data_IF_357716955783
#
_entry.id   IF_357716955783
#
_cell.length_a   1.000
_cell.length_b   1.000
_cell.length_c   1.000
_cell.angle_alpha   90.00
_cell.angle_beta   90.00
_cell.angle_gamma   90.00
#
_symmetry.space_group_name_H-M   'P 1'
#
loop_
_entity.id
_entity.type
_entity.pdbx_description
1 polymer ?
#
# COMPACT_ATOMS: atom_id res chain seq x y z
N UNK A 1 -14.72 -20.24 -21.97
CA UNK A 1 -13.94 -18.97 -21.91
C UNK A 1 -13.27 -18.54 -23.50
N UNK A 2 -12.74 -19.80 -24.36
CA UNK A 2 -12.23 -19.11 -25.56
C UNK A 2 -13.31 -18.62 -26.38
N UNK A 3 -14.02 -19.09 -26.70
CA UNK A 3 -14.94 -18.74 -27.63
C UNK A 3 -15.64 -17.33 -27.40
N UNK A 4 -15.50 -16.48 -25.85
CA UNK A 4 -16.17 -15.37 -25.47
C UNK A 4 -14.46 -14.77 -26.09
N UNK A 5 -13.77 -15.06 -25.67
CA UNK A 5 -12.48 -14.36 -25.31
C UNK A 5 -12.32 -13.83 -27.15
N UNK A 6 -12.40 -14.64 -27.88
CA UNK A 6 -12.23 -14.85 -28.96
C UNK A 6 -13.57 -13.98 -29.64
N UNK A 7 -14.63 -13.79 -29.20
CA UNK A 7 -16.21 -13.12 -29.88
C UNK A 7 -15.25 -11.62 -29.37
N UNK A 8 -15.26 -11.73 -28.16
CA UNK A 8 -14.71 -10.27 -27.62
C UNK A 8 -13.69 -9.56 -28.45
N UNK A 9 -12.36 -9.97 -28.59
CA UNK A 9 -11.63 -9.50 -29.25
C UNK A 9 -11.42 -9.44 -30.90
N UNK A 10 -13.07 -9.94 -31.44
CA UNK A 10 -13.11 -9.81 -32.93
C UNK A 10 -13.85 -8.47 -33.16
N UNK A 11 -14.27 -8.27 -34.12
CA UNK A 11 -14.99 -7.20 -34.58
C UNK A 11 -16.87 -7.35 -34.28
N UNK A 12 -16.97 -6.63 -32.95
CA UNK A 12 -18.28 -6.76 -32.64
C UNK A 12 -18.35 -4.79 -32.42
N UNK A 13 -20.42 -4.68 -32.72
CA UNK A 13 -20.92 -3.60 -32.26
C UNK A 13 -20.73 -3.56 -30.76
N UNK A 14 -20.63 -2.14 -30.28
CA UNK A 14 -20.36 -2.14 -28.95
C UNK A 14 -21.30 -2.20 -28.09
N UNK A 15 -22.58 -2.67 -27.94
CA UNK A 15 -23.72 -2.95 -27.66
C UNK A 15 -23.10 -4.99 -27.48
N UNK A 16 -22.98 -5.27 -28.29
CA UNK A 16 -22.40 -7.02 -28.27
C UNK A 16 -21.33 -7.03 -27.50
N UNK A 17 -20.40 -6.26 -27.64
CA UNK A 17 -18.59 -6.23 -26.70
C UNK A 17 -19.37 -5.68 -24.90
N UNK A 18 -19.97 -4.92 -24.85
CA UNK A 18 -20.55 -5.08 -23.43
C UNK A 18 -20.84 -6.38 -22.81
N UNK A 19 -22.02 -7.17 -23.59
CA UNK A 19 -22.76 -7.79 -23.05
C UNK A 19 -21.86 -9.10 -23.15
N UNK A 20 -21.09 -9.40 -23.93
CA UNK A 20 -19.66 -10.46 -24.39
C UNK A 20 -18.90 -10.32 -22.96
N UNK A 21 -18.54 -8.76 -22.76
CA UNK A 21 -17.57 -8.65 -21.85
C UNK A 21 -18.38 -9.05 -20.09
N UNK A 22 -20.00 -8.88 -20.09
CA UNK A 22 -20.16 -8.86 -18.92
C UNK A 22 -20.24 -10.61 -18.69
N UNK A 23 -20.51 -11.67 -19.67
CA UNK A 23 -20.53 -13.02 -19.79
C UNK A 23 -19.78 -13.71 -19.42
N UNK A 24 -18.62 -12.70 -20.05
CA UNK A 24 -17.03 -13.62 -19.24
C UNK A 24 -16.78 -13.34 -18.04
N UNK A 25 -16.85 -12.16 -17.37
CA UNK A 25 -16.49 -12.03 -15.99
C UNK A 25 -17.54 -12.89 -15.34
N UNK A 26 -18.71 -12.78 -15.60
CA UNK A 26 -19.33 -13.65 -14.85
C UNK A 26 -19.26 -14.99 -14.61
N UNK A 27 -18.31 -15.51 -15.90
CA UNK A 27 -18.32 -17.10 -16.12
C UNK A 27 -17.09 -17.28 -15.18
N UNK A 28 -16.17 -16.07 -15.27
CA UNK A 28 -14.67 -15.95 -14.80
C UNK A 28 -14.56 -16.17 -13.33
N UNK A 29 -16.04 -15.27 -12.84
CA UNK A 29 -16.26 -15.67 -11.70
C UNK A 29 -16.15 -17.16 -11.21
N UNK A 30 -17.82 -18.01 -11.76
CA UNK A 30 -17.47 -19.22 -11.24
C UNK A 30 -16.58 -20.58 -11.39
N UNK A 31 -15.25 -20.09 -12.08
CA UNK A 31 -13.88 -21.07 -11.93
C UNK A 31 -13.68 -21.57 -11.08
N UNK A 32 -13.21 -22.64 -11.02
CA UNK A 32 -12.28 -23.16 -9.90
C UNK A 32 -10.85 -22.50 -10.13
N UNK A 33 -10.05 -23.06 -8.82
CA UNK A 33 -8.76 -22.52 -9.05
C UNK A 33 -7.79 -22.83 -9.78
N UNK A 34 -7.71 -23.98 -10.34
CA UNK A 34 -7.11 -24.59 -11.53
C UNK A 34 -7.80 -24.06 -12.62
N UNK A 35 -9.34 -23.71 -13.05
CA UNK A 35 -9.78 -23.18 -14.09
C UNK A 35 -8.96 -21.70 -14.33
N UNK A 36 -9.23 -21.31 -12.90
CA UNK A 36 -8.31 -19.65 -13.25
C UNK A 36 -7.17 -19.38 -13.72
N UNK A 37 -6.24 -20.68 -13.48
CA UNK A 37 -4.68 -20.80 -13.52
C UNK A 37 -4.92 -20.90 -15.56
N UNK A 38 -5.77 -21.72 -15.58
CA UNK A 38 -5.89 -22.10 -17.23
C UNK A 38 -6.20 -21.15 -17.67
N UNK A 39 -7.28 -19.99 -17.54
CA UNK A 39 -7.17 -18.73 -18.25
C UNK A 39 -6.32 -17.65 -18.02
N UNK A 40 -5.54 -17.35 -16.84
CA UNK A 40 -4.35 -16.85 -17.16
C UNK A 40 -3.07 -16.70 -18.01
N UNK A 41 -2.78 -18.40 -18.11
CA UNK A 41 -1.48 -19.29 -18.83
C UNK A 41 -2.19 -18.79 -20.39
N UNK A 42 -3.46 -19.13 -20.52
CA UNK A 42 -4.37 -18.53 -22.05
C UNK A 42 -3.88 -17.42 -22.64
N UNK A 43 -4.19 -16.59 -21.44
CA UNK A 43 -3.78 -15.21 -21.75
C UNK A 43 -2.16 -14.55 -22.10
N UNK A 44 -1.75 -15.26 -21.14
CA UNK A 44 0.12 -15.06 -21.16
C UNK A 44 0.75 -15.61 -22.52
N UNK A 45 0.03 -16.98 -22.84
CA UNK A 45 0.17 -17.70 -24.31
C UNK A 45 -0.45 -16.99 -25.72
N UNK A 46 -1.70 -16.58 -25.56
CA UNK A 46 -2.47 -16.26 -26.63
C UNK A 46 -2.89 -14.63 -27.27
N UNK A 47 -2.42 -13.90 -26.01
CA UNK A 47 -2.79 -12.58 -26.07
C UNK A 47 -1.48 -11.51 -25.85
N UNK A 48 -0.26 -12.12 -26.76
CA UNK A 48 0.37 -10.94 -26.58
C UNK A 48 0.62 -10.48 -28.03
N UNK A 49 1.24 -9.52 -28.12
CA UNK A 49 1.39 -8.74 -29.46
C UNK A 49 2.20 -9.76 -30.61
N UNK A 50 1.73 -9.56 -31.83
CA UNK A 50 1.86 -10.41 -33.08
C UNK A 50 3.48 -10.14 -33.69
N UNK A 51 4.65 -10.83 -33.51
CA UNK A 51 5.39 -10.93 -33.75
C UNK A 51 5.79 -10.70 -35.00
N UNK A 52 5.18 -11.12 -36.18
CA UNK A 52 5.24 -10.69 -38.03
C UNK A 52 4.89 -8.78 -37.67
N UNK A 53 3.62 -8.20 -37.07
CA UNK A 53 3.58 -7.36 -36.86
C UNK A 53 4.81 -6.32 -37.01
N UNK A 54 4.89 -6.85 -35.38
CA UNK A 54 6.47 -5.81 -35.03
C UNK A 54 7.58 -5.68 -35.56
N UNK A 55 7.96 -7.15 -36.34
CA UNK A 55 8.72 -6.76 -37.51
C UNK A 55 8.68 -6.02 -38.62
N UNK A 56 7.56 -5.87 -39.30
CA UNK A 56 6.92 -4.93 -40.02
C UNK A 56 6.92 -3.69 -39.58
N UNK A 57 6.31 -3.59 -38.61
CA UNK A 57 6.55 -2.01 -38.19
C UNK A 57 8.11 -1.34 -37.71
N UNK A 58 9.03 -2.17 -37.19
CA UNK A 58 10.11 -1.96 -36.98
C UNK A 58 11.19 -1.86 -38.45
N UNK A 59 10.82 -2.69 -38.62
CA UNK A 59 10.99 -2.55 -40.19
C UNK A 59 11.23 -0.72 -40.93
N UNK A 60 9.66 -0.40 -40.81
CA UNK A 60 9.39 0.52 -41.60
C UNK A 60 9.99 1.98 -40.48
N UNK A 61 10.11 1.31 -39.29
CA UNK A 61 10.39 2.48 -38.30
C UNK A 61 12.19 2.70 -38.60
N UNK A 62 13.09 1.59 -38.83
CA UNK A 62 14.27 1.81 -38.84
C UNK A 62 14.67 2.26 -40.16
N UNK A 63 13.67 2.31 -41.34
CA UNK A 63 13.79 2.81 -42.55
C UNK A 63 13.48 4.04 -42.61
N UNK A 64 12.75 4.59 -42.09
CA UNK A 64 11.91 5.73 -41.95
C UNK A 64 11.90 6.13 -40.53
N UNK A 65 12.42 6.84 -39.40
CA UNK A 65 12.71 7.10 -37.78
C UNK A 65 11.93 8.64 -37.73
N UNK A 66 10.73 8.50 -38.18
CA UNK A 66 9.12 9.53 -37.92
C UNK A 66 8.66 9.43 -36.64
N UNK A 67 7.82 10.48 -36.31
CA UNK A 67 7.01 10.15 -35.57
C UNK A 67 5.18 9.04 -36.04
N UNK A 68 5.18 9.14 -37.03
CA UNK A 68 4.45 8.33 -37.55
C UNK A 68 4.57 6.81 -37.63
N UNK A 69 6.14 6.37 -37.64
CA UNK A 69 6.72 5.07 -37.76
C UNK A 69 6.83 4.56 -36.27
N UNK A 70 7.01 5.48 -35.54
CA UNK A 70 7.06 5.25 -34.14
C UNK A 70 5.61 4.90 -33.40
N UNK A 71 5.07 6.13 -33.67
CA UNK A 71 3.85 5.84 -33.21
C UNK A 71 3.17 4.13 -33.64
N UNK A 72 2.88 4.03 -34.88
CA UNK A 72 3.23 2.31 -35.53
C UNK A 72 3.52 1.30 -34.52
N UNK A 73 5.13 1.62 -34.48
CA UNK A 73 5.98 0.74 -33.75
C UNK A 73 5.25 0.70 -32.45
N UNK A 74 4.78 1.56 -31.29
CA UNK A 74 4.38 1.63 -29.91
C UNK A 74 2.69 1.05 -29.78
N UNK A 75 2.08 0.92 -31.19
CA UNK A 75 0.94 0.44 -31.16
C UNK A 75 0.99 -1.30 -31.52
N UNK A 76 1.49 -1.61 -32.28
CA UNK A 76 1.55 -2.89 -32.57
C UNK A 76 2.56 -3.88 -31.93
N UNK A 77 3.12 -3.32 -30.60
CA UNK A 77 4.13 -3.83 -29.49
C UNK A 77 3.13 -3.92 -28.04
N UNK A 78 1.93 -3.69 -28.43
CA UNK A 78 1.00 -3.20 -27.09
C UNK A 78 0.21 -5.03 -27.22
N UNK A 79 0.69 -5.66 -26.21
CA UNK A 79 0.12 -7.17 -25.92
C UNK A 79 -1.37 -6.83 -25.90
N UNK A 80 -2.01 -7.85 -26.78
CA UNK A 80 -3.71 -7.91 -27.07
C UNK A 80 -4.59 -7.44 -25.61
N UNK A 81 -3.59 -8.33 -24.13
CA UNK A 81 -4.14 -8.30 -23.43
C UNK A 81 -4.59 -6.67 -23.08
N UNK A 82 -4.21 -5.91 -22.71
CA UNK A 82 -4.27 -4.56 -22.65
C UNK A 82 -5.56 -3.87 -23.42
N UNK A 83 -5.84 -4.54 -25.03
CA UNK A 83 -7.45 -4.35 -25.35
C UNK A 83 -8.33 -5.10 -24.55
N UNK A 84 -7.78 -6.20 -24.56
CA UNK A 84 -8.77 -7.48 -23.90
C UNK A 84 -9.26 -6.55 -22.19
N UNK A 85 -8.36 -6.04 -21.51
CA UNK A 85 -8.66 -5.35 -20.39
C UNK A 85 -9.48 -3.92 -20.50
N UNK A 86 -9.40 -3.49 -21.26
CA UNK A 86 -10.11 -2.53 -21.95
C UNK A 86 -11.66 -2.86 -22.11
N UNK A 87 -11.41 -3.42 -23.24
CA UNK A 87 -13.09 -4.10 -23.61
C UNK A 87 -13.80 -4.47 -22.00
N UNK A 88 -13.45 -5.32 -21.34
CA UNK A 88 -13.28 -6.16 -20.27
C UNK A 88 -14.75 -4.63 -18.97
N UNK A 89 -13.62 -3.46 -19.10
CA UNK A 89 -13.75 -2.45 -18.08
C UNK A 89 -15.15 -1.60 -19.03
N UNK A 90 -15.53 -2.01 -19.94
CA UNK A 90 -16.48 -1.04 -20.58
C UNK A 90 -18.18 -1.27 -20.17
N UNK A 91 -17.98 -2.47 -19.48
CA UNK A 91 -19.24 -3.16 -18.92
C UNK A 91 -19.40 -2.36 -17.66
N UNK A 92 -20.62 -2.25 -17.15
CA UNK A 92 -21.43 -2.08 -15.65
C UNK A 92 -20.54 -3.04 -14.24
N UNK A 93 -19.87 -2.20 -13.52
CA UNK A 93 -19.03 -2.82 -12.50
C UNK A 93 -17.79 -3.83 -12.84
N UNK A 94 -17.41 -3.59 -14.33
CA UNK A 94 -16.35 -4.40 -14.56
C UNK A 94 -14.78 -4.00 -13.67
N UNK A 95 -14.96 -2.75 -13.00
CA UNK A 95 -13.73 -2.65 -12.84
C UNK A 95 -13.34 -3.16 -11.13
N UNK A 96 -14.66 -3.41 -10.32
CA UNK A 96 -14.34 -4.80 -9.21
C UNK A 96 -14.07 -5.98 -10.03
N UNK A 97 -14.50 -6.22 -10.95
CA UNK A 97 -14.55 -7.57 -11.14
C UNK A 97 -12.58 -7.75 -11.69
N UNK A 98 -11.71 -6.95 -12.54
CA UNK A 98 -10.78 -7.03 -13.16
C UNK A 98 -9.84 -6.84 -11.79
N UNK A 99 -10.47 -5.64 -10.55
CA UNK A 99 -9.13 -5.64 -9.59
C UNK A 99 -9.50 -7.39 -8.71
N UNK A 100 -10.81 -8.02 -8.29
CA UNK A 100 -10.90 -9.29 -7.96
C UNK A 100 -9.97 -10.16 -8.53
N UNK A 101 -10.31 -10.35 -10.22
CA UNK A 101 -9.46 -11.01 -11.30
C UNK A 101 -7.88 -10.51 -10.61
N UNK A 102 -7.28 -9.33 -10.77
CA UNK A 102 -5.93 -9.37 -10.07
C UNK A 102 -5.99 -10.13 -9.05
N UNK A 103 -6.56 -9.89 -7.84
CA UNK A 103 -6.07 -10.47 -6.51
C UNK A 103 -5.95 -11.70 -6.48
N UNK A 104 -6.92 -12.91 -7.74
CA UNK A 104 -6.34 -14.47 -7.83
C UNK A 104 -5.47 -14.50 -8.88
N UNK A 105 -5.25 -13.94 -9.67
CA UNK A 105 -3.73 -13.50 -10.41
C UNK A 105 -2.44 -13.26 -9.13
N UNK A 106 -2.27 -12.89 -8.60
CA UNK A 106 -1.43 -12.30 -7.68
C UNK A 106 -1.27 -13.44 -6.23
N UNK A 107 -1.85 -14.25 -6.39
CA UNK A 107 -2.09 -15.75 -5.46
C UNK A 107 -0.94 -16.65 -6.37
N UNK A 108 -1.24 -16.64 -7.43
CA UNK A 108 -0.68 -17.41 -8.80
C UNK A 108 0.79 -17.37 -8.79
N UNK A 109 1.60 -15.91 -8.44
CA UNK A 109 2.37 -15.46 -8.98
C UNK A 109 3.60 -16.33 -8.83
N UNK A 110 3.33 -17.23 -7.98
CA UNK A 110 4.83 -17.03 -6.80
C UNK A 110 5.01 -18.77 -7.09
N UNK A 111 3.98 -19.42 -7.58
CA UNK A 111 4.04 -20.68 -8.40
C UNK A 111 4.19 -20.98 -9.54
N UNK A 112 3.73 -19.54 -10.19
CA UNK A 112 3.68 -19.42 -11.91
C UNK A 112 4.47 -18.51 -12.02
N UNK A 113 6.00 -18.08 -12.18
CA UNK A 113 6.58 -16.88 -12.26
C UNK A 113 6.33 -16.32 -13.71
N UNK A 114 6.28 -16.94 -15.10
CA UNK A 114 5.91 -16.65 -16.23
C UNK A 114 4.62 -15.82 -16.39
N UNK A 115 3.78 -15.85 -15.19
CA UNK A 115 2.44 -14.92 -15.10
C UNK A 115 2.75 -13.29 -14.39
N UNK A 116 3.81 -13.28 -14.36
CA UNK A 116 4.40 -12.15 -14.18
C UNK A 116 3.91 -10.68 -14.97
N UNK A 117 4.21 -11.45 -16.27
CA UNK A 117 4.11 -10.36 -17.64
C UNK A 117 2.62 -10.09 -17.56
N UNK A 118 1.75 -10.75 -17.48
CA UNK A 118 0.30 -10.62 -17.28
C UNK A 118 -0.20 -9.66 -16.07
N UNK A 119 0.60 -9.71 -15.08
CA UNK A 119 0.13 -9.00 -13.88
C UNK A 119 0.87 -7.67 -14.40
N UNK A 120 1.90 -7.20 -14.88
CA UNK A 120 2.78 -6.30 -15.43
C UNK A 120 1.55 -5.52 -16.39
N UNK A 121 1.02 -5.90 -17.20
CA UNK A 121 -0.21 -5.25 -18.16
C UNK A 121 -1.58 -5.11 -17.27
N UNK A 122 -1.89 -5.52 -16.12
CA UNK A 122 -2.75 -5.01 -15.35
C UNK A 122 -2.28 -4.22 -14.40
N UNK A 123 -0.90 -4.18 -13.86
CA UNK A 123 -0.47 -2.29 -13.47
C UNK A 123 -0.66 -1.62 -14.15
N UNK A 124 -0.21 -1.87 -15.67
CA UNK A 124 0.08 -0.85 -16.42
C UNK A 124 -1.62 -0.11 -16.63
N UNK A 125 -2.25 -0.60 -16.50
CA UNK A 125 -3.95 -0.86 -17.11
C UNK A 125 -4.69 0.27 -15.56
N UNK A 126 -4.27 -0.22 -14.40
CA UNK A 126 -4.84 0.05 -12.97
C UNK A 126 -3.44 1.32 -12.76
N UNK A 127 -2.43 1.55 -13.15
CA UNK A 127 -2.18 2.82 -12.71
C UNK A 127 -2.75 4.12 -13.30
N UNK A 128 -3.24 3.80 -15.06
CA UNK A 128 -4.01 4.62 -15.49
C UNK A 128 -5.35 5.32 -15.16
N UNK A 129 -5.79 3.68 -14.73
CA UNK A 129 -7.76 3.79 -14.26
C UNK A 129 -7.60 4.64 -12.48
N UNK A 130 -6.66 3.93 -12.12
CA UNK A 130 -6.44 4.68 -10.73
C UNK A 130 -5.94 5.82 -9.99
N UNK A 131 -5.35 6.80 -11.22
CA UNK A 131 -4.85 7.70 -11.01
C UNK A 131 -5.01 8.50 -10.35
N UNK A 132 -3.99 9.19 -9.50
CA UNK A 132 -4.59 10.54 -8.18
C UNK A 132 -5.63 11.35 -8.40
N UNK A 133 -5.57 11.80 -9.50
CA UNK A 133 -6.48 12.32 -10.07
C UNK A 133 -7.95 12.23 -10.12
N UNK A 134 -8.41 10.82 -9.84
CA UNK A 134 -10.07 10.77 -9.48
C UNK A 134 -10.21 10.23 -7.90
N UNK A 135 -9.25 10.38 -7.17
CA UNK A 135 -9.13 9.83 -6.01
C UNK A 135 -10.02 11.00 -4.98
N UNK A 136 -11.58 10.39 -4.44
CA UNK A 136 -11.94 11.54 -3.23
C UNK A 136 -11.77 10.97 -2.18
N UNK A 137 -10.86 12.38 -1.33
CA UNK A 137 -11.09 11.95 0.50
C UNK A 137 -12.54 12.20 0.70
N UNK A 138 -12.77 11.35 1.55
CA UNK A 138 -14.28 11.73 2.21
C UNK A 138 -13.50 11.42 3.85
N UNK A 139 -14.59 11.92 4.72
CA UNK A 139 -14.64 11.77 6.01
C UNK A 139 -15.54 10.68 6.30
N UNK A 140 -14.69 9.64 7.53
CA UNK A 140 -15.70 8.56 7.83
C UNK A 140 -16.04 8.54 9.64
N UNK A 141 -17.46 8.67 9.72
CA UNK A 141 -18.24 8.84 10.93
C UNK A 141 -19.06 8.16 11.08
N UNK A 142 -19.58 7.97 12.41
CA UNK A 142 -20.93 7.21 12.92
C UNK A 142 -22.21 7.34 11.87
N UNK A 143 -22.37 8.60 11.03
CA UNK A 143 -23.18 8.65 10.06
C UNK A 143 -22.89 8.00 8.84
N UNK A 144 -21.81 7.36 8.36
CA UNK A 144 -21.49 6.89 6.75
C UNK A 144 -22.29 5.78 7.16
N UNK A 145 -22.37 5.13 5.85
CA UNK A 145 -23.67 3.84 5.76
C UNK A 145 -22.99 2.88 6.23
N UNK A 146 -23.64 1.91 6.59
CA UNK A 146 -23.18 1.15 7.29
C UNK A 146 -22.33 -0.19 6.08
N UNK A 147 -22.98 -0.28 5.40
CA UNK A 147 -22.17 -0.72 4.12
C UNK A 147 -20.67 -0.92 3.98
N UNK A 148 -20.27 0.53 4.24
CA UNK A 148 -19.06 1.10 4.09
C UNK A 148 -18.24 1.10 5.55
N UNK A 149 -18.81 1.39 6.72
CA UNK A 149 -18.68 1.19 8.31
C UNK A 149 -17.87 -0.35 7.87
N UNK A 150 -18.99 -1.66 7.50
CA UNK A 150 -18.73 -3.34 7.57
C UNK A 150 -17.36 -3.24 6.78
N UNK A 151 -17.05 -2.48 5.45
CA UNK A 151 -16.24 -3.04 4.36
C UNK A 151 -15.00 -2.22 5.75
N UNK A 152 -15.10 -1.01 6.60
CA UNK A 152 -13.54 -1.31 6.98
C UNK A 152 -13.31 -1.69 8.44
N UNK A 153 -14.22 -2.45 9.09
CA UNK A 153 -14.21 -3.56 9.65
C UNK A 153 -13.71 -4.80 9.22
N UNK A 154 -13.91 -5.44 7.79
CA UNK A 154 -12.88 -6.44 7.22
C UNK A 154 -12.04 -6.05 6.57
N UNK A 155 -11.48 -4.71 6.23
CA UNK A 155 -10.13 -4.12 5.49
C UNK A 155 -9.26 -3.94 7.00
N UNK A 156 -9.40 -3.69 7.96
CA UNK A 156 -8.66 -3.16 9.16
C UNK A 156 -7.06 -4.08 9.25
N UNK A 157 -6.19 -3.85 8.46
CA UNK A 157 -4.93 -4.45 8.62
C UNK A 157 -3.77 -4.49 9.08
N UNK A 158 -3.69 -3.72 10.25
CA UNK A 158 -3.05 -3.23 11.13
C UNK A 158 -3.43 -3.67 12.91
N UNK A 159 -4.69 -3.13 12.83
CA UNK A 159 -5.05 -3.14 14.24
C UNK A 159 -6.56 -3.63 14.39
N UNK A 160 -6.63 -5.35 14.17
CA UNK A 160 -7.85 -6.24 13.82
C UNK A 160 -9.52 -5.28 14.79
N UNK A 161 -10.08 -4.54 13.78
CA UNK A 161 -11.72 -4.28 14.44
C UNK A 161 -12.34 -5.40 14.82
N UNK A 162 -12.80 -6.16 16.37
CA UNK A 162 -13.24 -7.29 16.95
C UNK A 162 -14.65 -6.62 16.17
N UNK A 163 -15.60 -5.41 16.39
CA UNK A 163 -16.86 -5.94 16.43
C UNK A 163 -17.25 -4.10 15.96
N UNK A 164 -18.82 -4.10 16.16
CA UNK A 164 -19.32 -2.72 16.07
C UNK A 164 -19.07 -1.52 17.26
N UNK A 165 -18.81 -2.41 18.32
CA UNK A 165 -18.26 -1.30 19.58
C UNK A 165 -17.05 -0.89 18.95
N UNK A 166 -15.85 -1.52 18.75
CA UNK A 166 -14.47 -1.89 18.85
C UNK A 166 -14.45 -0.56 17.64
N UNK A 167 -15.45 -0.29 16.03
CA UNK A 167 -15.35 0.20 15.20
C UNK A 167 -15.63 1.68 16.08
N UNK A 168 -17.30 1.92 16.51
CA UNK A 168 -17.30 3.03 17.26
C UNK A 168 -16.59 3.69 18.33
N UNK A 169 -15.88 2.89 18.69
CA UNK A 169 -14.62 3.42 19.90
C UNK A 169 -13.10 4.37 19.16
N UNK A 170 -13.44 4.07 17.76
CA UNK A 170 -12.12 4.46 16.60
C UNK A 170 -12.91 5.47 15.93
N UNK A 171 -14.54 5.87 16.36
CA UNK A 171 -14.64 6.51 14.94
C UNK A 171 -15.59 7.83 15.30
N UNK A 172 -16.16 7.12 16.60
CA UNK A 172 -17.56 8.43 17.35
C UNK A 172 -16.68 9.48 18.27
N UNK A 173 -15.39 8.76 19.23
CA UNK A 173 -14.97 10.10 19.96
C UNK A 173 -14.25 11.33 19.19
N UNK A 174 -14.87 12.62 20.24
CA UNK A 174 -14.24 13.82 19.31
C UNK A 174 -12.69 13.39 19.03
N UNK A 175 -11.80 12.89 19.79
CA UNK A 175 -10.17 13.17 19.78
C UNK A 175 -9.73 11.67 18.65
N UNK A 176 -10.89 11.26 18.03
CA UNK A 176 -10.82 10.14 17.04
C UNK A 176 -11.32 10.91 15.69
N UNK A 177 -10.47 9.98 14.10
CA UNK A 177 -10.91 10.51 12.76
C UNK A 177 -10.04 9.99 11.89
N UNK A 178 -11.46 9.32 11.21
CA UNK A 178 -11.45 8.23 9.82
C UNK A 178 -11.38 8.89 8.93
N UNK A 179 -10.41 8.55 8.11
CA UNK A 179 -10.28 8.82 6.25
C UNK A 179 -10.48 7.37 5.62
N UNK A 180 -11.45 7.56 4.11
CA UNK A 180 -10.97 6.89 3.58
C UNK A 180 -10.81 7.53 1.81
N UNK A 181 -10.24 6.78 1.02
CA UNK A 181 -9.95 7.66 -0.52
C UNK A 181 -11.22 6.56 -1.00
N UNK A 182 -11.88 7.15 -1.78
CA UNK A 182 -12.95 6.31 -2.83
C UNK A 182 -12.06 6.89 -4.61
N UNK A 183 -12.58 5.95 -5.39
CA UNK A 183 -13.04 5.94 -6.65
C UNK A 183 -13.76 5.67 -7.51
N UNK A 184 -14.41 7.01 -8.18
CA UNK A 184 -16.05 7.00 -8.78
C UNK A 184 -15.75 5.21 -9.33
N UNK A 185 -14.82 4.78 -9.75
CA UNK A 185 -15.29 2.98 -10.75
C UNK A 185 -15.32 2.05 -9.60
N UNK A 186 -15.57 2.47 -8.33
CA UNK A 186 -15.41 1.62 -7.41
C UNK A 186 -16.08 2.18 -6.08
N UNK A 187 -17.86 1.68 -6.83
CA UNK A 187 -18.81 2.38 -5.53
C UNK A 187 -18.67 1.66 -4.32
N UNK A 188 -19.17 2.66 -3.09
CA UNK A 188 -18.77 2.02 -1.54
C UNK A 188 -17.70 1.70 -1.29
N UNK A 189 -16.29 1.64 -1.97
CA UNK A 189 -15.34 0.78 -1.63
C UNK A 189 -14.27 1.82 -1.64
N UNK A 190 -14.10 1.20 0.25
CA UNK A 190 -12.48 2.50 0.39
C UNK A 190 -11.16 1.79 0.16
N UNK A 191 -10.39 2.81 -0.56
CA UNK A 191 -9.41 2.24 -1.68
C UNK A 191 -8.05 1.67 -0.27
N UNK A 192 -8.11 3.42 0.32
CA UNK A 192 -7.43 3.64 1.53
C UNK A 192 -7.78 3.94 2.53
N UNK A 193 -7.83 3.51 3.93
CA UNK A 193 -8.77 4.28 4.60
C UNK A 193 -7.30 4.76 6.25
N UNK A 194 -7.59 5.95 6.88
CA UNK A 194 -6.34 6.22 7.81
C UNK A 194 -7.23 6.59 8.97
N UNK A 195 -6.84 6.08 10.20
CA UNK A 195 -7.32 6.21 11.31
C UNK A 195 -6.53 7.23 11.71
N UNK A 196 -6.58 8.27 12.66
CA UNK A 196 -6.48 9.50 13.43
C UNK A 196 -6.49 9.53 14.75
N UNK A 197 -5.41 9.27 15.76
CA UNK A 197 -5.46 9.79 17.57
C UNK A 197 -5.44 11.18 17.47
N UNK A 198 -5.71 12.11 18.03
CA UNK A 198 -5.84 14.00 18.30
C UNK A 198 -5.45 13.70 20.14
N UNK A 199 -4.54 14.48 19.93
CA UNK A 199 -4.08 14.26 21.52
C UNK A 199 -3.00 15.49 21.50
N UNK A 200 -2.62 15.52 22.79
CA UNK A 200 -1.41 16.49 23.41
C UNK A 200 0.14 16.04 22.62
N UNK A 201 0.16 14.81 23.32
CA UNK A 201 1.31 13.73 23.06
C UNK A 201 1.88 13.13 22.12
N UNK A 202 3.07 13.01 21.68
CA UNK A 202 3.05 11.73 20.64
C UNK A 202 3.44 10.09 21.29
N UNK A 203 2.41 9.11 20.73
CA UNK A 203 2.29 8.32 21.78
C UNK A 203 3.36 7.55 21.51
N UNK A 204 4.00 6.58 22.04
CA UNK A 204 4.10 5.84 22.09
C UNK A 204 4.41 4.30 21.98
N UNK A 205 3.14 4.04 22.44
CA UNK A 205 2.31 2.12 22.10
C UNK A 205 0.89 2.64 21.83
N UNK A 206 0.38 1.61 21.22
CA UNK A 206 -0.85 1.67 20.21
C UNK A 206 -1.87 1.40 21.73
N UNK A 207 -1.74 0.84 22.75
CA UNK A 207 -2.36 0.53 23.54
C UNK A 207 -2.88 2.19 24.56
N UNK A 208 -1.79 2.89 24.16
CA UNK A 208 -1.79 4.49 24.79
C UNK A 208 -3.28 5.33 24.06
N UNK A 209 -3.61 4.93 22.58
CA UNK A 209 -4.03 5.00 21.57
C UNK A 209 -5.33 4.43 22.03
N UNK A 210 -5.72 2.86 21.87
CA UNK A 210 -6.72 2.11 21.51
C UNK A 210 -6.89 1.86 23.25
N UNK A 211 -6.93 2.22 24.53
CA UNK A 211 -7.46 2.16 25.66
C UNK A 211 -7.60 4.07 26.14
N UNK A 212 -7.07 4.94 25.44
CA UNK A 212 -7.57 5.88 25.97
C UNK A 212 -9.25 6.74 25.62
N UNK A 213 -9.80 6.38 27.02
CA UNK A 213 -11.61 6.90 26.98
C UNK A 213 -11.23 8.16 27.10
N UNK A 214 -11.74 9.36 26.58
CA UNK A 214 -12.30 10.44 26.95
C UNK A 214 -13.43 10.62 27.58
N UNK A 215 -13.22 11.01 28.87
CA UNK A 215 -14.06 11.73 30.24
C UNK A 215 -14.73 12.37 29.08
N UNK A 216 -16.47 11.93 29.05
CA UNK A 216 -17.38 12.75 28.87
C UNK A 216 -17.71 14.73 29.51
N UNK A 217 -16.70 14.82 30.09
CA UNK A 217 -16.48 16.01 31.04
C UNK A 217 -15.83 17.10 30.26
N UNK A 218 -14.78 16.40 29.67
CA UNK A 218 -13.93 16.93 28.62
C UNK A 218 -13.86 17.62 27.54
N UNK A 219 -15.14 18.70 27.50
CA UNK A 219 -15.88 19.16 25.88
C UNK A 219 -14.89 19.84 25.39
N UNK A 220 -13.87 19.69 23.87
CA UNK A 220 -13.08 19.60 23.21
C UNK A 220 -11.51 20.42 24.13
N UNK A 221 -10.71 19.08 24.53
CA UNK A 221 -9.39 19.34 24.75
C UNK A 221 -8.58 20.16 23.09
N UNK A 222 -7.77 21.21 23.61
CA UNK A 222 -6.79 21.45 22.62
C UNK A 222 -6.30 20.61 22.20
N UNK A 223 -6.10 19.97 20.58
CA UNK A 223 -5.35 19.11 20.27
C UNK A 223 -4.62 19.38 19.60
N UNK A 224 -2.97 19.07 19.85
CA UNK A 224 -1.80 19.92 19.35
C UNK A 224 -0.89 18.72 18.61
N UNK A 225 -1.43 17.51 18.14
CA UNK A 225 -0.59 16.40 17.93
C UNK A 225 -1.91 15.12 17.09
N UNK A 226 -1.28 15.12 16.03
CA UNK A 226 -2.45 14.08 14.82
C UNK A 226 -1.62 12.70 14.93
N UNK A 227 -2.27 11.78 15.20
CA UNK A 227 -1.43 11.03 14.66
C UNK A 227 -2.34 9.24 14.12
N UNK A 228 -1.59 9.39 12.89
CA UNK A 228 -1.89 8.28 11.95
C UNK A 228 -1.52 6.56 12.59
N UNK A 229 -2.23 5.98 13.29
CA UNK A 229 -1.70 4.56 13.98
C UNK A 229 -2.51 3.09 13.07
N UNK A 230 -3.29 3.69 11.76
CA UNK A 230 -3.35 2.78 10.97
C UNK A 230 -3.94 3.11 9.84
N UNK A 231 -2.98 2.56 8.51
CA UNK A 231 -3.51 3.11 7.46
C UNK A 231 -3.83 1.55 6.63
N UNK A 232 -4.42 1.48 5.92
CA UNK A 232 -4.99 0.11 5.45
C UNK A 232 -5.28 0.33 3.75
N UNK A 233 -4.35 -0.46 3.12
CA UNK A 233 -4.91 -0.58 1.63
C UNK A 233 -6.02 -1.85 2.13
N UNK A 234 -7.09 -1.56 1.36
CA UNK A 234 -8.21 -2.29 1.20
C UNK A 234 -8.80 -3.37 0.45
N UNK A 235 -8.07 -3.15 -0.69
CA UNK A 235 -7.92 -4.03 -2.06
C UNK A 235 -6.84 -4.56 -2.02
N UNK A 236 -6.38 -6.13 -2.49
CA UNK A 236 -5.80 -6.58 -2.38
C UNK A 236 -5.22 -6.79 -3.79
N UNK A 237 -6.26 -6.80 -4.76
CA UNK A 237 -5.78 -6.53 -6.18
C UNK A 237 -5.67 -5.24 -6.48
N UNK A 238 -5.31 -4.31 -5.95
CA UNK A 238 -4.68 -3.01 -6.22
C UNK A 238 -3.08 -2.83 -5.55
N UNK A 239 -2.58 -4.16 -5.13
CA UNK A 239 -1.49 -4.03 -4.56
C UNK A 239 -0.48 -3.34 -5.84
N UNK A 240 0.51 -2.89 -4.87
CA UNK A 240 1.71 -2.27 -5.71
C UNK A 240 0.99 -0.61 -6.93
N UNK A 241 -0.48 -0.73 -6.89
CA UNK A 241 -0.64 0.58 -7.93
C UNK A 241 -0.97 1.78 -6.89
N UNK A 242 0.27 2.83 -7.31
CA UNK A 242 0.46 4.17 -6.40
C UNK A 242 -0.84 5.00 -7.00
N UNK A 243 -1.30 5.51 -5.71
CA UNK A 243 -2.66 6.00 -5.55
C UNK A 243 -1.52 7.23 -5.65
N UNK A 244 -0.48 7.79 -6.00
CA UNK A 244 0.34 9.19 -5.84
C UNK A 244 0.68 8.85 -4.46
N UNK A 245 2.26 9.80 -4.39
CA UNK A 245 2.65 10.17 -3.12
C UNK A 245 1.76 11.54 -2.69
N UNK A 246 1.32 11.62 -1.67
CA UNK A 246 0.99 12.57 -0.86
C UNK A 246 -0.67 12.57 0.05
N UNK A 247 -0.70 11.58 -0.46
CA UNK A 247 -1.95 10.91 0.36
C UNK A 247 -2.30 11.40 2.03
N UNK A 248 -1.25 11.23 2.44
CA UNK A 248 -1.20 11.94 3.89
C UNK A 248 -0.90 13.43 3.65
N UNK A 249 -0.43 14.30 3.44
CA UNK A 249 -0.78 15.49 2.61
C UNK A 249 -2.05 16.03 2.86
N UNK A 250 -3.21 15.32 2.29
CA UNK A 250 -4.07 15.66 1.85
C UNK A 250 -5.08 15.54 3.35
N UNK A 251 -4.57 14.69 4.04
CA UNK A 251 -5.59 14.18 4.88
C UNK A 251 -5.05 15.25 6.31
N UNK A 252 -3.79 15.01 6.37
CA UNK A 252 -3.05 16.00 6.97
C UNK A 252 -3.51 17.85 6.64
N UNK A 253 -3.94 18.62 5.53
CA UNK A 253 -4.79 20.07 5.27
C UNK A 253 -6.21 19.47 5.47
N UNK A 254 -6.70 18.40 5.67
CA UNK A 254 -8.37 18.32 6.21
C UNK A 254 -8.49 18.50 7.97
N UNK A 255 -7.18 18.27 8.12
CA UNK A 255 -7.04 17.93 9.85
C UNK A 255 -6.45 19.16 10.29
N UNK A 256 -5.97 19.91 9.55
CA UNK A 256 -4.88 21.14 9.67
C UNK A 256 -6.20 22.52 9.33
N UNK A 257 -7.69 22.20 8.40
CA UNK A 257 -8.34 22.86 8.55
C UNK A 257 -9.06 22.44 9.38
N UNK A 258 -9.72 21.72 10.03
CA UNK A 258 -10.74 21.24 11.25
C UNK A 258 -9.89 21.69 12.41
N UNK A 259 -8.67 21.73 12.83
CA UNK A 259 -8.21 22.00 13.97
C UNK A 259 -6.69 22.59 13.38
N UNK A 260 -6.41 24.06 13.71
CA UNK A 260 -5.50 25.04 13.37
C UNK A 260 -4.77 24.85 14.29
N UNK A 261 -4.85 24.06 15.70
CA UNK A 261 -3.76 23.69 16.91
C UNK A 261 -3.23 22.69 16.27
N UNK A 262 -3.41 21.90 15.38
CA UNK A 262 -2.31 20.80 15.23
C UNK A 262 -1.14 21.33 14.81
N UNK A 263 0.09 21.23 15.23
CA UNK A 263 0.91 21.43 14.70
C UNK A 263 2.09 20.05 14.69
N UNK A 264 1.46 19.18 15.21
CA UNK A 264 2.39 17.73 15.00
C UNK A 264 2.28 16.90 13.99
N UNK A 265 2.22 16.22 13.27
CA UNK A 265 1.71 15.18 12.51
C UNK A 265 2.60 13.74 12.45
N UNK A 266 2.25 12.99 13.32
CA UNK A 266 3.11 11.70 13.32
C UNK A 266 2.30 10.60 13.02
N UNK A 267 3.08 9.46 12.80
CA UNK A 267 2.84 8.41 12.83
C UNK A 267 2.48 6.85 13.93
N UNK A 268 2.03 6.51 14.07
CA UNK A 268 2.20 5.36 14.97
C UNK A 268 2.19 3.96 14.22
N UNK A 269 3.36 3.39 13.59
CA UNK A 269 3.28 2.73 11.87
C UNK A 269 4.00 1.03 12.72
N UNK A 270 3.67 0.22 12.06
CA UNK A 270 4.33 -1.45 12.42
C UNK A 270 5.65 -1.70 11.77
N UNK A 271 6.05 -2.67 11.94
CA UNK A 271 7.69 -2.79 11.16
C UNK A 271 7.57 -4.30 10.87
N UNK A 272 6.46 -4.63 9.86
CA UNK A 272 5.95 -5.88 9.63
C UNK A 272 7.28 -6.78 9.22
N UNK A 273 8.44 -6.28 8.44
CA UNK A 273 9.82 -6.94 7.82
C UNK A 273 10.76 -7.12 8.50
N UNK A 274 11.03 -6.45 9.61
CA UNK A 274 11.99 -6.68 10.72
C UNK A 274 12.17 -8.21 11.33
N UNK A 275 11.35 -9.30 11.79
CA UNK A 275 11.88 -10.46 12.05
C UNK A 275 12.30 -11.41 10.93
N UNK A 276 11.71 -11.21 9.54
CA UNK A 276 12.25 -11.78 8.61
C UNK A 276 13.79 -11.31 8.19
N UNK A 277 13.84 -10.24 8.35
CA UNK A 277 15.07 -9.74 8.10
C UNK A 277 15.95 -9.99 9.36
N UNK A 278 15.47 -10.16 10.30
CA UNK A 278 16.35 -10.36 11.20
C UNK A 278 16.78 -11.87 11.39
N UNK A 279 15.90 -12.41 10.51
CA UNK A 279 16.68 -14.28 10.50
C UNK A 279 17.40 -14.08 9.59
N UNK A 280 16.95 -13.71 7.98
CA UNK A 280 17.90 -13.75 7.32
C UNK A 280 19.37 -13.71 7.14
N UNK A 281 20.08 -14.39 6.86
CA UNK A 281 21.89 -14.22 6.71
C UNK A 281 22.08 -13.68 5.04
N UNK A 282 21.81 -12.23 5.26
CA UNK A 282 22.44 -11.76 3.68
C UNK A 282 23.66 -10.99 3.95
N UNK A 283 24.16 -11.84 2.78
CA UNK A 283 26.16 -11.70 3.13
C UNK A 283 26.22 -9.94 2.53
N UNK A 284 25.41 -9.01 2.16
CA UNK A 284 25.23 -7.85 1.82
C UNK A 284 25.69 -6.31 2.64
N UNK A 285 25.10 -6.78 4.09
CA UNK A 285 25.54 -5.83 4.93
C UNK A 285 26.02 -5.38 5.57
N UNK A 286 26.24 -4.04 6.35
CA UNK A 286 27.61 -3.33 6.44
C UNK A 286 27.94 -4.33 8.00
N UNK A 287 29.19 -4.42 7.89
CA UNK A 287 29.88 -5.29 9.16
C UNK A 287 29.37 -5.13 10.72
N UNK A 288 29.30 -4.01 11.18
CA UNK A 288 28.68 -3.24 11.84
C UNK A 288 26.79 -3.47 12.39
N UNK A 289 26.20 -3.72 11.42
CA UNK A 289 24.91 -3.74 11.27
C UNK A 289 24.82 -5.37 11.17
N UNK A 290 25.59 -6.21 11.04
CA UNK A 290 25.55 -7.47 11.15
C UNK A 290 26.09 -7.82 13.07
N UNK A 291 27.46 -7.48 12.94
CA UNK A 291 27.31 -7.74 14.30
C UNK A 291 26.34 -7.16 15.02
N UNK A 292 25.52 -6.11 15.33
CA UNK A 292 24.32 -5.84 15.91
C UNK A 292 23.20 -7.08 15.68
N UNK A 293 23.11 -7.34 14.82
CA UNK A 293 21.99 -8.13 14.19
C UNK A 293 22.55 -9.60 15.38
N UNK A 294 23.35 -10.02 15.15
CA UNK A 294 23.77 -11.36 15.86
C UNK A 294 23.14 -10.98 17.53
N UNK A 295 24.12 -9.67 17.87
CA UNK A 295 23.50 -9.66 19.47
C UNK A 295 22.03 -9.76 19.90
N UNK A 296 21.52 -8.90 18.33
CA UNK A 296 19.93 -8.87 19.01
C UNK A 296 19.06 -10.65 18.62
N UNK A 297 19.97 -11.51 18.16
CA UNK A 297 19.74 -12.56 17.84
C UNK A 297 19.64 -13.46 18.99
N UNK A 298 20.78 -13.33 19.62
CA UNK A 298 21.53 -14.29 20.69
C UNK A 298 20.64 -13.96 21.73
N UNK A 299 19.18 -13.17 21.91
CA UNK A 299 18.77 -12.78 22.97
C UNK A 299 17.41 -13.86 22.20
N UNK A 300 17.05 -14.26 23.16
CA UNK A 300 15.69 -15.00 23.13
C UNK A 300 14.44 -13.74 23.22
N UNK A 301 13.53 -14.77 22.18
CA UNK A 301 12.13 -13.67 21.87
C UNK A 301 11.32 -13.60 23.32
N UNK A 302 11.41 -14.51 23.91
CA UNK A 302 10.86 -14.59 25.20
C UNK A 302 10.96 -14.13 26.42
N UNK A 303 12.26 -13.88 26.65
CA UNK A 303 13.02 -13.28 27.50
C UNK A 303 12.78 -11.48 27.99
N UNK A 304 12.80 -11.34 29.05
CA UNK A 304 12.25 -10.04 29.76
C UNK A 304 12.94 -9.32 29.06
N UNK A 305 12.32 -7.55 28.88
CA UNK A 305 12.67 -6.98 27.93
C UNK A 305 13.66 -5.90 28.89
N UNK A 306 14.98 -6.39 29.48
CA UNK A 306 15.79 -5.60 30.22
C UNK A 306 15.96 -3.70 29.87
N UNK A 307 16.27 -3.13 30.35
CA UNK A 307 16.33 -1.91 29.68
C UNK A 307 17.59 -1.64 28.68
N UNK A 308 18.61 -2.84 28.82
CA UNK A 308 20.16 -2.98 28.06
C UNK A 308 19.48 -3.52 26.80
N UNK A 309 18.44 -4.50 26.97
CA UNK A 309 17.98 -5.35 25.29
C UNK A 309 17.21 -4.36 24.63
N UNK A 310 16.30 -3.57 25.35
CA UNK A 310 15.45 -2.19 25.17
C UNK A 310 16.17 -1.29 24.21
N UNK A 311 17.15 -0.60 24.82
CA UNK A 311 18.03 0.21 23.77
C UNK A 311 18.85 -0.91 23.03
N UNK A 312 19.45 -1.97 23.19
CA UNK A 312 19.88 -2.94 21.85
C UNK A 312 19.41 -3.00 20.66
N UNK A 313 17.78 -3.31 20.86
CA UNK A 313 16.77 -3.77 20.17
C UNK A 313 16.42 -2.60 19.38
N UNK A 314 16.12 -0.79 20.22
CA UNK A 314 16.11 0.04 19.29
C UNK A 314 16.90 0.27 18.48
N UNK A 315 18.40 0.61 18.60
CA UNK A 315 19.12 0.87 17.85
C UNK A 315 19.00 -0.20 16.33
N UNK A 316 18.90 -1.56 16.70
CA UNK A 316 19.10 -2.25 15.44
C UNK A 316 17.88 -2.28 15.00
N UNK A 317 16.48 -1.64 15.08
CA UNK A 317 15.25 -1.11 14.38
C UNK A 317 15.93 0.22 13.87
N UNK A 318 16.68 0.85 14.41
CA UNK A 318 16.56 2.54 13.49
C UNK A 318 17.79 2.09 12.55
N UNK A 319 18.97 0.94 12.66
CA UNK A 319 19.54 0.60 11.74
C UNK A 319 19.23 -0.31 10.79
N UNK A 320 17.86 -1.27 10.82
CA UNK A 320 17.77 -1.94 9.64
C UNK A 320 16.71 -0.88 9.14
N UNK A 321 15.56 0.10 9.34
CA UNK A 321 14.98 1.13 8.64
C UNK A 321 15.44 2.07 7.73
N UNK A 322 17.07 2.24 8.34
CA UNK A 322 18.45 3.01 7.26
C UNK A 322 18.93 2.37 6.63
N UNK A 323 19.85 1.61 6.95
CA UNK A 323 20.48 0.78 6.37
C UNK A 323 20.10 -0.71 5.26
N UNK A 324 18.99 -1.08 6.12
CA UNK A 324 18.47 -2.38 5.05
C UNK A 324 17.96 -1.92 3.88
N UNK A 325 18.07 -2.52 2.25
CA UNK A 325 17.78 -1.92 1.58
C UNK A 325 17.67 -3.06 0.64
N UNK A 326 16.44 -2.81 -0.16
CA UNK A 326 15.93 -3.21 -1.23
C UNK A 326 16.16 -2.43 -2.57
N UNK A 327 17.01 -3.08 -3.25
CA UNK A 327 17.34 -2.03 -4.28
C UNK A 327 18.38 -0.77 -3.53
N UNK A 328 17.34 0.41 -3.99
CA UNK A 328 18.17 1.65 -3.26
C UNK A 328 17.28 2.59 -2.70
N UNK A 329 15.89 1.27 -2.12
CA UNK A 329 15.10 2.21 -1.00
C UNK A 329 15.22 1.30 -0.08
N UNK A 330 14.76 1.41 1.35
CA UNK A 330 14.30 0.71 2.47
C UNK A 330 13.96 -0.82 2.37
N UNK A 331 14.57 -1.61 3.09
CA UNK A 331 13.95 -3.10 3.22
C UNK A 331 12.04 -3.32 3.25
N UNK A 332 12.01 -2.17 4.69
CA UNK A 332 10.97 -2.51 5.27
C UNK A 332 9.97 -1.70 4.35
N UNK A 333 8.57 -2.49 4.13
CA UNK A 333 7.44 -1.38 3.06
C UNK A 333 6.98 -0.13 3.64
N UNK A 334 6.64 -0.22 5.21
CA UNK A 334 6.09 0.62 5.82
C UNK A 334 6.86 1.68 5.77
N UNK A 335 7.74 1.86 6.00
CA UNK A 335 9.10 2.73 6.25
C UNK A 335 9.20 3.67 4.44
N UNK A 336 9.18 2.44 3.17
CA UNK A 336 8.72 3.12 1.93
C UNK A 336 7.76 3.97 1.88
N UNK A 337 6.42 3.56 2.43
CA UNK A 337 5.39 4.41 2.15
C UNK A 337 5.62 5.74 2.53
N UNK A 338 6.24 5.70 4.13
CA UNK A 338 5.73 6.77 4.86
C UNK A 338 7.12 7.73 4.14
N UNK A 339 8.25 7.59 3.89
CA UNK A 339 9.33 8.18 3.54
C UNK A 339 9.46 8.49 1.98
N UNK A 340 8.05 7.62 1.27
CA UNK A 340 7.59 8.37 0.02
C UNK A 340 6.85 9.39 0.13
N UNK A 341 5.94 9.23 0.89
CA UNK A 341 5.30 10.50 1.39
C UNK A 341 5.91 11.62 1.94
N UNK A 342 7.32 11.64 1.86
CA UNK A 342 7.75 12.90 2.35
C UNK A 342 7.74 12.88 3.97
N UNK A 343 7.60 12.02 4.62
CA UNK A 343 7.99 11.59 6.37
C UNK A 343 9.44 11.73 6.74
N UNK A 344 9.80 11.65 7.55
CA UNK A 344 11.05 11.47 8.41
C UNK A 344 10.80 10.24 9.68
N UNK A 345 12.16 9.02 9.74
CA UNK A 345 12.08 8.05 10.92
C UNK A 345 12.03 9.45 12.02
N UNK A 346 10.95 9.81 12.91
CA UNK A 346 11.15 10.44 14.48
C UNK A 346 11.46 9.65 15.42
N UNK A 347 10.90 8.76 15.70
CA UNK A 347 10.98 8.03 16.88
C UNK A 347 11.20 6.51 16.87
N UNK A 348 12.22 5.51 17.77
CA UNK A 348 11.63 4.18 17.87
C UNK A 348 10.97 3.77 19.07
N UNK A 349 9.81 3.39 19.25
CA UNK A 349 9.44 2.66 20.82
C UNK A 349 9.78 1.23 20.77
N UNK A 350 9.80 0.11 21.39
CA UNK A 350 9.73 -1.21 22.03
C UNK A 350 9.26 -1.39 22.66
N UNK A 351 8.45 -2.38 23.07
CA UNK A 351 6.96 -2.55 23.74
C UNK A 351 5.72 -1.90 23.58
N UNK A 352 5.72 -1.30 22.39
CA UNK A 352 4.92 -0.26 21.54
C UNK A 352 3.49 -1.44 21.39
N UNK A 353 3.35 -2.33 20.58
CA UNK A 353 2.84 -3.39 20.68
C UNK A 353 3.28 -4.65 20.67
N UNK A 354 2.66 -5.08 21.70
CA UNK A 354 2.69 -6.67 22.63
C UNK A 354 1.53 -7.46 22.39
N UNK A 355 0.57 -7.16 21.26
CA UNK A 355 -0.14 -8.47 20.54
C UNK A 355 1.19 -9.20 19.66
N UNK A 356 -0.09 -10.31 20.09
CA UNK A 356 0.95 -11.24 19.09
C UNK A 356 1.27 -11.14 17.80
N UNK A 357 0.90 -10.32 16.78
CA UNK A 357 0.81 -9.62 15.67
C UNK A 357 2.44 -8.96 15.31
N UNK A 358 2.61 -7.75 16.55
CA UNK A 358 3.59 -6.71 16.98
C UNK A 358 4.77 -7.87 17.21
N UNK A 359 4.67 -8.80 18.37
CA UNK A 359 5.59 -9.27 18.86
C UNK A 359 6.29 -10.26 17.49
N UNK A 360 5.68 -11.30 16.94
CA UNK A 360 6.15 -11.99 15.70
C UNK A 360 6.27 -11.28 14.07
N UNK A 361 6.26 -10.20 13.97
CA UNK A 361 6.71 -8.75 13.22
C UNK A 361 7.80 -8.21 13.42
N UNK A 362 8.06 -7.54 14.89
CA UNK A 362 9.17 -6.94 15.12
C UNK A 362 9.33 -6.75 16.59
N UNK A 363 8.90 -7.86 17.13
CA UNK A 363 9.82 -7.94 18.84
C UNK A 363 8.29 -7.34 19.65
N UNK A 364 7.61 -6.32 19.09
CA UNK A 364 6.41 -5.05 19.34
C UNK A 364 7.23 -4.24 19.46
N UNK A 365 8.26 -3.74 18.31
CA UNK A 365 8.59 -2.47 17.94
C UNK A 365 7.89 -1.61 17.46
N UNK A 366 7.46 -0.63 17.16
CA UNK A 366 6.77 0.67 16.26
C UNK A 366 7.79 1.86 16.52
N UNK A 367 7.32 2.25 15.33
CA UNK A 367 8.10 4.08 14.72
C UNK A 367 7.12 5.24 14.43
N UNK A 368 7.73 6.02 15.25
CA UNK A 368 7.02 7.25 14.13
C UNK A 368 7.57 7.76 13.27
N UNK A 369 6.70 7.85 12.18
CA UNK A 369 7.12 9.08 11.39
C UNK A 369 6.70 10.35 11.57
N UNK A 370 7.38 11.37 11.01
CA UNK A 370 7.37 12.69 11.13
C UNK A 370 6.71 13.25 9.92
N UNK A 371 5.87 13.99 9.57
CA UNK A 371 5.27 14.68 8.31
C UNK A 371 5.40 16.67 9.20
N UNK A 372 6.73 16.87 8.14
CA UNK A 372 6.91 18.35 8.93
C UNK A 372 6.37 18.72 7.77
N UNK A 373 5.58 19.16 7.70
CA UNK A 373 5.00 20.43 6.36
C UNK A 373 5.52 21.23 5.62
N UNK A 374 6.81 21.71 5.85
CA UNK A 374 7.93 22.82 5.35
C UNK A 374 8.83 21.36 4.67
N UNK A 375 9.06 20.83 5.22
CA UNK A 375 10.08 19.70 4.21
C UNK A 375 9.30 18.34 3.88
N UNK A 376 8.11 18.20 4.11
CA UNK A 376 7.10 17.22 2.91
C UNK A 376 7.95 16.91 1.34
N UNK A 377 8.36 18.12 1.03
CA UNK A 377 8.33 17.93 -0.78
C UNK A 377 9.89 17.73 -0.89
N UNK A 378 10.54 18.70 0.18
CA UNK A 378 11.81 18.30 -0.21
C UNK A 378 12.35 16.99 0.28
N UNK A 379 11.57 16.35 1.43
CA UNK A 379 12.43 14.96 1.90
C UNK A 379 11.78 13.77 0.78
N UNK A 380 10.42 13.78 -0.04
CA UNK A 380 10.21 13.34 -0.83
C UNK A 380 10.85 13.20 -2.16
N UNK A 381 11.18 14.44 -3.12
CA UNK A 381 12.22 14.73 -3.64
C UNK A 381 13.49 13.71 -3.13
N UNK A 382 14.14 14.04 -2.43
CA UNK A 382 15.22 13.61 -2.25
C UNK A 382 15.40 11.81 -2.12
N UNK A 383 14.08 11.29 -1.38
CA UNK A 383 13.71 10.16 -1.19
C UNK A 383 13.52 9.39 -2.50
N UNK A 384 12.96 9.78 -3.27
CA UNK A 384 12.53 9.21 -4.72
C UNK A 384 13.97 9.36 -5.80
N UNK A 385 14.63 10.25 -5.60
CA UNK A 385 15.61 10.61 -6.70
C UNK A 385 16.74 9.76 -6.09
N UNK A 386 17.27 9.58 -4.88
CA UNK A 386 18.65 9.77 -4.22
C UNK A 386 18.48 8.52 -2.95
N UNK A 387 17.30 7.76 -2.32
CA UNK A 387 17.10 7.01 -1.80
C UNK A 387 17.17 7.23 -0.49
N UNK A 388 17.30 8.36 -0.09
CA UNK A 388 17.94 9.13 1.33
C UNK A 388 16.59 9.04 2.36
N UNK A 389 17.24 8.13 3.25
CA UNK A 389 16.61 8.05 4.60
C UNK A 389 16.36 9.42 5.52
N UNK A 390 15.30 10.37 5.07
CA UNK A 390 15.21 11.45 6.69
C UNK A 390 14.82 10.46 8.04
N UNK A 391 16.00 11.16 9.07
CA UNK A 391 15.46 10.97 10.48
C UNK A 391 16.07 12.07 11.27
N UNK A 392 15.57 11.84 12.55
CA UNK A 392 15.96 13.27 13.58
C UNK A 392 16.75 12.70 13.91
N UNK A 393 17.52 14.26 13.92
CA UNK A 393 19.27 14.15 14.79
C UNK A 393 19.55 13.34 16.24
N UNK A 394 18.03 13.18 17.06
CA UNK A 394 17.66 12.57 18.32
C UNK A 394 18.57 10.84 18.02
N UNK A 395 18.21 10.48 16.80
CA UNK A 395 18.50 9.10 16.11
C UNK A 395 20.10 8.65 16.15
N UNK A 396 20.63 9.36 15.39
CA UNK A 396 22.10 9.79 14.87
C UNK A 396 22.96 9.02 15.63
N UNK A 397 22.75 9.31 17.13
CA UNK A 397 23.60 8.20 17.98
C UNK A 397 23.49 6.88 17.78
N UNK A 398 22.30 6.55 17.60
CA UNK A 398 21.93 5.10 17.02
C UNK A 398 22.79 4.43 16.00
N UNK A 399 23.19 4.96 15.22
CA UNK A 399 23.04 4.47 13.34
C UNK A 399 24.86 3.81 13.81
N UNK A 400 24.74 2.67 13.19
CA UNK A 400 26.21 1.62 13.45
C UNK A 400 27.38 2.52 12.40
N UNK A 401 28.65 2.59 12.78
CA UNK A 401 29.75 3.99 11.97
C UNK A 401 29.86 3.22 10.98
#
# INVERSE_FOLDING_TARGET
MQELLDKLMGTNGEVSAIVTARELLDRYRALSPDEKLDFFENLEQHFNADPEEIAAAHKSYSAKPNSGNLNRLSRVTEPRRHELLRRLNQTPDATHDLVSMRADLLKLLKPHPELKAVDDDFVRMFSSWFGRGFLVLQTINWSTSAAILERIIRYEAVHEIKDWDDLRSRIDPPNRRTFAFFHPALIDEPLIFVEVALGQDIPGSIAAILNDHIADNDRSPEFTTATFYSISNCQPGLKNISFGNFLIKQVVQELQAEFPSIKQFVTLSPIPGFEAWLQADKGAEPAALNALKQEVRAHSHDAELSEERAQLLKRLIFNYLVLAKSNKYPADAVARFHLGNGAMIHQVHVAADVSKKGLSQSRGAMVNYLYELRSIERNHESYVTDGVVQHSDKLKSLLVK
#
